data_IF_477671711500
#
_entry.id   IF_477671711500
#
_cell.length_a   1.000
_cell.length_b   1.000
_cell.length_c   1.000
_cell.angle_alpha   90.00
_cell.angle_beta   90.00
_cell.angle_gamma   90.00
#
_symmetry.space_group_name_H-M   'P 1'
#
loop_
_entity.id
_entity.type
_entity.pdbx_description
1 polymer ?
#
# COMPACT_ATOMS: atom_id res chain seq x y z
N UNK A 1 -30.74 -13.12 24.66
CA UNK A 1 -29.42 -13.44 24.30
C UNK A 1 -29.01 -13.47 22.42
N UNK A 2 -28.15 -12.12 22.73
CA UNK A 2 -27.47 -12.29 20.90
C UNK A 2 -26.71 -13.38 20.76
N UNK A 3 -27.73 -13.94 19.69
CA UNK A 3 -26.77 -15.53 19.33
C UNK A 3 -25.51 -14.94 18.65
N UNK A 4 -24.42 -15.67 19.04
CA UNK A 4 -22.92 -15.52 18.91
C UNK A 4 -22.81 -16.23 17.83
N UNK A 5 -23.04 -15.92 16.81
CA UNK A 5 -22.17 -16.42 15.84
C UNK A 5 -20.64 -16.04 15.73
N UNK A 6 -19.62 -16.89 15.40
CA UNK A 6 -18.07 -16.85 15.74
C UNK A 6 -17.54 -16.21 14.26
N UNK A 7 -17.11 -15.44 14.37
CA UNK A 7 -16.14 -15.23 13.19
C UNK A 7 -16.19 -16.05 12.01
N UNK A 8 -16.41 -15.86 10.64
CA UNK A 8 -16.25 -16.97 9.52
C UNK A 8 -14.68 -17.01 9.44
N UNK A 9 -14.29 -18.13 9.37
CA UNK A 9 -12.48 -18.43 9.25
C UNK A 9 -12.21 -17.67 7.66
N UNK A 10 -11.33 -17.64 7.28
CA UNK A 10 -10.72 -17.10 6.03
C UNK A 10 -10.27 -18.36 5.36
N UNK A 11 -10.49 -18.85 4.07
CA UNK A 11 -9.89 -20.03 3.66
C UNK A 11 -8.28 -19.56 2.83
N UNK A 12 -7.19 -20.24 3.32
CA UNK A 12 -6.05 -20.23 3.02
C UNK A 12 -5.61 -21.30 2.21
N UNK A 13 -4.75 -20.83 1.79
CA UNK A 13 -3.46 -21.94 1.12
C UNK A 13 -2.68 -22.89 1.82
N UNK A 14 -2.58 -23.91 2.07
CA UNK A 14 -1.04 -24.51 3.55
C UNK A 14 -0.20 -24.06 3.27
N UNK A 15 0.45 -23.29 4.59
CA UNK A 15 1.23 -22.82 4.66
C UNK A 15 2.44 -23.33 3.98
N UNK A 16 3.13 -24.88 3.81
CA UNK A 16 3.99 -25.30 3.27
C UNK A 16 4.19 -25.45 1.48
N UNK A 17 2.42 -25.35 1.23
CA UNK A 17 2.21 -25.09 -0.11
C UNK A 17 2.47 -23.74 -0.89
N UNK A 18 2.04 -22.85 -0.13
CA UNK A 18 2.27 -21.10 -0.29
C UNK A 18 3.34 -20.82 -0.03
N UNK A 19 4.32 -20.96 0.82
CA UNK A 19 5.90 -20.58 0.51
C UNK A 19 6.41 -20.82 -0.85
N UNK A 20 5.90 -21.75 -1.51
CA UNK A 20 6.79 -22.01 -2.55
C UNK A 20 6.21 -21.36 -3.72
N UNK A 21 5.27 -21.14 -4.05
CA UNK A 21 4.33 -20.36 -4.85
C UNK A 21 4.17 -18.98 -5.35
N UNK A 22 3.51 -18.23 -6.20
CA UNK A 22 3.57 -16.54 -6.17
C UNK A 22 1.76 -16.63 -6.34
N UNK A 23 1.00 -17.63 -6.27
CA UNK A 23 -0.37 -17.32 -6.39
C UNK A 23 -1.29 -17.12 -4.89
N UNK A 24 -2.38 -16.30 -5.23
CA UNK A 24 -2.72 -15.61 -3.79
C UNK A 24 -2.93 -16.32 -2.33
N UNK A 25 -2.70 -15.76 -1.53
CA UNK A 25 -2.40 -17.05 -0.60
C UNK A 25 -3.75 -17.29 0.23
N UNK A 26 -4.75 -15.91 0.34
CA UNK A 26 -6.26 -15.78 0.75
C UNK A 26 -7.03 -16.20 -0.35
N UNK A 27 -8.04 -17.29 -0.26
CA UNK A 27 -9.09 -17.90 -1.32
C UNK A 27 -10.14 -16.40 -0.95
N UNK A 28 -10.44 -15.95 0.12
CA UNK A 28 -11.33 -14.87 0.07
C UNK A 28 -12.73 -15.53 0.90
N UNK A 29 -13.60 -15.13 0.85
CA UNK A 29 -15.27 -15.86 1.42
C UNK A 29 -16.16 -16.56 -0.15
N UNK A 30 -16.66 -16.99 -0.07
CA UNK A 30 -18.30 -17.24 -1.09
C UNK A 30 -19.22 -16.09 -0.64
N UNK A 31 -20.58 -16.81 -1.31
CA UNK A 31 -21.50 -15.73 -1.04
C UNK A 31 -21.73 -15.78 0.23
N UNK A 32 -21.99 -17.46 0.70
CA UNK A 32 -22.77 -17.82 2.00
C UNK A 32 -21.62 -17.59 3.18
N UNK A 33 -20.52 -17.57 3.33
CA UNK A 33 -19.43 -17.16 4.13
C UNK A 33 -19.52 -15.91 4.02
N UNK A 34 -20.05 -15.16 3.11
CA UNK A 34 -20.36 -14.07 3.51
C UNK A 34 -21.02 -13.07 3.48
N UNK A 35 -22.71 -13.95 3.72
CA UNK A 35 -23.46 -13.22 4.03
C UNK A 35 -23.57 -13.84 5.30
N UNK A 36 -22.96 -14.77 6.13
CA UNK A 36 -23.12 -15.23 7.42
C UNK A 36 -22.13 -14.10 8.20
N UNK A 37 -21.16 -14.27 7.96
CA UNK A 37 -20.38 -13.25 8.49
C UNK A 37 -20.89 -11.66 9.10
N UNK A 38 -21.43 -10.90 7.27
CA UNK A 38 -22.65 -10.25 7.35
C UNK A 38 -23.63 -9.88 8.16
N UNK A 39 -24.83 -11.32 8.89
CA UNK A 39 -25.09 -11.41 9.61
C UNK A 39 -24.56 -11.20 11.34
N UNK A 40 -23.88 -10.71 10.97
CA UNK A 40 -22.88 -10.58 12.82
C UNK A 40 -22.97 -9.11 12.46
N UNK A 41 -22.81 -8.15 12.05
CA UNK A 41 -22.93 -6.69 12.07
C UNK A 41 -24.42 -6.47 12.78
N UNK A 42 -24.19 -5.35 13.79
CA UNK A 42 -25.02 -4.84 14.76
C UNK A 42 -25.85 -3.72 14.20
N UNK A 43 -25.42 -3.21 12.87
CA UNK A 43 -25.97 -2.13 12.47
C UNK A 43 -26.08 -0.92 13.22
N UNK A 44 -24.79 -0.46 13.95
CA UNK A 44 -24.95 -0.03 14.83
C UNK A 44 -25.33 1.66 14.37
N UNK A 45 -25.95 2.54 15.34
CA UNK A 45 -26.75 3.84 15.20
C UNK A 45 -25.52 4.57 14.88
N UNK A 46 -24.43 4.28 15.47
CA UNK A 46 -22.91 5.83 15.63
C UNK A 46 -21.63 4.59 15.25
N UNK A 47 -21.80 4.26 14.17
CA UNK A 47 -20.84 3.26 13.15
C UNK A 47 -19.49 3.78 13.56
N UNK A 48 -18.39 2.91 14.78
CA UNK A 48 -16.98 3.38 14.97
C UNK A 48 -16.29 3.19 13.85
N UNK A 49 -16.95 1.90 13.16
CA UNK A 49 -15.84 1.49 12.08
C UNK A 49 -15.87 2.36 11.31
N UNK A 50 -17.19 3.14 10.65
CA UNK A 50 -17.07 4.11 9.41
C UNK A 50 -16.40 5.49 9.97
N UNK A 51 -16.21 5.98 10.84
CA UNK A 51 -15.20 6.97 11.74
C UNK A 51 -13.44 6.64 11.42
N UNK A 52 -13.87 5.32 11.86
CA UNK A 52 -12.14 4.61 11.47
C UNK A 52 -11.51 4.60 10.56
N UNK A 53 -12.64 4.26 8.97
CA UNK A 53 -12.23 4.47 8.09
C UNK A 53 -11.61 5.39 7.27
N UNK A 54 -10.19 5.65 6.57
CA UNK A 54 -9.53 6.80 5.81
C UNK A 54 -10.67 7.77 5.39
N UNK A 55 -11.25 6.34 4.46
CA UNK A 55 -12.22 7.20 3.00
C UNK A 55 -13.58 7.46 3.40
N UNK A 56 -13.73 7.27 4.71
CA UNK A 56 -15.49 7.01 5.58
C UNK A 56 -16.65 6.37 4.68
N UNK A 57 -15.83 4.91 4.54
CA UNK A 57 -16.62 4.16 3.89
C UNK A 57 -18.07 3.67 4.97
N UNK A 58 -18.75 3.62 4.16
CA UNK A 58 -20.42 3.35 4.45
C UNK A 58 -20.69 1.74 5.08
N UNK A 59 -20.04 1.15 5.98
CA UNK A 59 -19.54 -0.21 6.56
C UNK A 59 -21.06 -0.78 6.75
N UNK A 60 -21.54 -0.02 7.47
CA UNK A 60 -23.25 -0.66 7.92
C UNK A 60 -24.22 -1.18 6.92
N UNK A 61 -24.39 -0.08 5.66
CA UNK A 61 -24.76 0.07 5.20
C UNK A 61 -24.65 -1.21 3.57
N UNK A 62 -23.16 -1.15 3.38
CA UNK A 62 -22.87 -2.17 2.29
C UNK A 62 -23.04 -3.64 2.85
N UNK A 63 -22.77 -3.60 4.16
CA UNK A 63 -23.26 -5.33 4.93
C UNK A 63 -24.73 -5.68 5.02
N UNK A 64 -25.56 -4.52 5.19
CA UNK A 64 -26.92 -5.12 5.47
C UNK A 64 -27.50 -5.15 3.82
N UNK A 65 -26.74 -4.68 3.16
CA UNK A 65 -27.54 -4.82 1.44
C UNK A 65 -26.89 -5.97 0.96
N UNK A 66 -25.63 -6.30 1.67
CA UNK A 66 -25.11 -8.06 1.23
C UNK A 66 -26.30 -8.91 1.84
N UNK A 67 -26.36 -8.43 3.24
CA UNK A 67 -27.00 -9.67 4.05
C UNK A 67 -28.25 -9.88 3.48
N UNK A 68 -28.76 -8.89 3.04
CA UNK A 68 -30.11 -8.85 2.28
C UNK A 68 -29.95 -9.61 0.85
N UNK A 69 -29.01 -9.74 0.26
CA UNK A 69 -28.72 -10.58 -0.63
C UNK A 69 -28.80 -9.49 -1.76
N UNK A 70 -28.45 -8.10 -1.60
CA UNK A 70 -28.92 -7.43 -2.75
C UNK A 70 -27.13 -6.58 -3.28
N UNK A 71 -25.83 -7.52 -3.71
CA UNK A 71 -24.72 -7.41 -3.92
C UNK A 71 -24.72 -6.56 -5.04
N UNK A 72 -25.59 -6.08 -6.28
CA UNK A 72 -25.51 -4.52 -6.67
C UNK A 72 -25.58 -3.85 -6.00
N UNK A 73 -26.89 -3.61 -5.02
CA UNK A 73 -26.70 -1.98 -4.05
C UNK A 73 -25.09 -2.03 -2.95
N UNK A 74 -25.07 -3.34 -2.60
CA UNK A 74 -23.75 -3.34 -1.52
C UNK A 74 -22.61 -3.10 -2.64
N UNK A 75 -21.86 -3.53 -4.12
CA UNK A 75 -21.51 -2.62 -4.63
C UNK A 75 -21.06 -1.07 -4.57
N UNK A 76 -22.36 -0.67 -5.40
CA UNK A 76 -22.93 0.93 -5.13
C UNK A 76 -22.34 1.64 -3.96
N UNK A 77 -22.50 1.07 -2.85
CA UNK A 77 -22.41 1.96 -1.58
C UNK A 77 -21.15 1.82 -1.49
N UNK A 78 -20.41 0.83 -1.74
CA UNK A 78 -18.84 0.74 -1.68
C UNK A 78 -18.63 2.04 -2.61
N UNK A 79 -19.07 2.23 -3.79
CA UNK A 79 -18.47 2.78 -4.95
C UNK A 79 -18.78 4.24 -4.88
N UNK A 80 -19.76 4.73 -4.06
CA UNK A 80 -20.02 6.24 -3.13
C UNK A 80 -18.26 6.69 -2.56
N UNK A 81 -17.89 5.82 -1.77
CA UNK A 81 -16.73 6.17 -1.18
C UNK A 81 -14.95 5.39 -1.42
N UNK A 82 -15.21 4.49 -2.16
CA UNK A 82 -13.52 3.73 -2.31
C UNK A 82 -13.73 3.14 -4.24
N UNK A 83 -12.87 3.46 -4.49
CA UNK A 83 -12.33 3.10 -6.00
C UNK A 83 -11.83 2.49 -6.26
N UNK A 84 -11.29 1.45 -5.09
CA UNK A 84 -10.48 0.52 -5.30
C UNK A 84 -11.22 -0.79 -4.16
N UNK A 85 -11.92 -1.08 -4.26
CA UNK A 85 -12.35 -1.92 -2.83
C UNK A 85 -11.79 -3.11 -2.96
N UNK A 86 -11.74 -4.02 -4.03
CA UNK A 86 -10.96 -5.21 -4.31
C UNK A 86 -9.38 -5.26 -3.92
N UNK A 87 -8.65 -4.30 -3.90
CA UNK A 87 -7.66 -3.34 -3.40
C UNK A 87 -7.41 -3.68 -1.64
N UNK A 88 -8.25 -2.60 -1.25
CA UNK A 88 -8.36 -2.33 0.42
C UNK A 88 -8.98 -3.50 0.72
N UNK A 89 -9.84 -4.81 0.61
CA UNK A 89 -10.24 -6.17 1.51
C UNK A 89 -8.79 -6.45 1.10
N UNK A 90 -8.11 -6.48 0.40
CA UNK A 90 -6.72 -7.47 0.84
C UNK A 90 -5.58 -6.77 1.57
N UNK A 91 -5.17 -5.44 1.25
CA UNK A 91 -3.98 -4.81 1.64
C UNK A 91 -4.43 -3.59 3.26
N UNK A 92 -5.37 -3.31 3.29
CA UNK A 92 -5.83 -2.49 4.48
C UNK A 92 -5.57 -2.84 5.81
N UNK A 93 -4.76 -2.69 6.52
CA UNK A 93 -4.63 -3.05 8.34
C UNK A 93 -5.63 -2.76 8.83
N UNK A 94 -6.97 -3.50 8.49
CA UNK A 94 -8.26 -3.82 9.28
C UNK A 94 -8.64 -3.74 10.69
N UNK A 95 -7.15 -4.37 11.05
CA UNK A 95 -7.19 -4.73 12.69
C UNK A 95 -6.79 -3.76 13.59
N UNK A 96 -6.34 -2.26 13.06
CA UNK A 96 -6.00 -1.21 13.30
C UNK A 96 -6.65 -0.15 13.08
N UNK A 97 -7.96 -0.36 11.99
CA UNK A 97 -9.00 0.61 11.22
C UNK A 97 -10.45 0.32 11.62
N UNK A 98 -11.02 -0.41 10.52
CA UNK A 98 -12.09 -0.11 10.86
C UNK A 98 -12.73 -1.83 11.74
N UNK A 99 -12.45 -2.86 11.64
CA UNK A 99 -12.30 -3.86 12.49
C UNK A 99 -11.92 -3.57 13.74
N UNK A 100 -10.34 -3.00 13.99
CA UNK A 100 -10.06 -2.63 15.20
C UNK A 100 -11.16 -1.52 16.17
N UNK A 101 -11.77 -0.94 15.08
CA UNK A 101 -13.24 0.16 15.85
C UNK A 101 -14.35 -1.23 15.94
N UNK A 102 -15.07 -1.92 15.78
CA UNK A 102 -15.79 -2.41 15.84
C UNK A 102 -15.83 -2.92 17.15
N UNK A 103 -17.29 -2.10 17.67
CA UNK A 103 -18.03 -2.71 18.83
C UNK A 103 -17.80 -4.44 19.74
N UNK A 104 -18.27 -5.38 18.20
CA UNK A 104 -18.02 -6.56 18.94
C UNK A 104 -16.56 -7.00 19.14
N UNK A 105 -15.44 -6.29 18.79
CA UNK A 105 -14.15 -6.82 18.98
C UNK A 105 -13.40 -6.18 20.93
N UNK A 106 -14.66 -5.66 21.34
CA UNK A 106 -14.50 -5.17 22.60
C UNK A 106 -14.43 -6.57 23.44
N UNK A 107 -15.45 -7.39 23.39
CA UNK A 107 -15.65 -8.95 24.11
C UNK A 107 -15.80 -9.67 23.08
N UNK A 108 -15.10 -9.62 22.53
CA UNK A 108 -15.39 -10.96 21.19
C UNK A 108 -14.32 -10.51 20.29
N UNK A 109 -14.89 -11.32 18.87
CA UNK A 109 -14.21 -10.99 17.44
C UNK A 109 -15.46 -9.99 17.04
N UNK A 110 -14.09 -8.64 15.92
CA UNK A 110 -15.12 -7.71 14.97
C UNK A 110 -15.23 -8.56 14.19
N UNK A 111 -16.19 -7.87 13.39
CA UNK A 111 -16.84 -8.44 12.20
C UNK A 111 -15.36 -8.55 10.93
N UNK A 112 -15.80 -9.41 10.20
CA UNK A 112 -14.42 -9.32 9.25
C UNK A 112 -14.29 -8.65 7.69
N UNK A 113 -14.75 -6.80 7.91
CA UNK A 113 -15.40 -5.88 7.54
C UNK A 113 -14.38 -5.82 5.85
N UNK A 114 -13.03 -6.11 6.46
CA UNK A 114 -12.35 -6.15 4.86
C UNK A 114 -12.27 -7.44 4.14
N UNK A 115 -12.45 -8.54 4.97
CA UNK A 115 -13.44 -9.57 3.88
C UNK A 115 -14.43 -9.54 3.34
N UNK A 116 -15.44 -9.08 3.58
CA UNK A 116 -16.76 -8.56 3.19
C UNK A 116 -16.59 -7.78 2.19
N UNK A 117 -15.88 -6.55 2.64
CA UNK A 117 -15.63 -5.61 1.21
C UNK A 117 -14.74 -5.91 0.16
N UNK A 118 -13.54 -7.18 0.02
CA UNK A 118 -12.83 -7.83 -0.53
C UNK A 118 -14.22 -8.65 -1.51
N UNK A 119 -15.10 -9.42 -0.63
CA UNK A 119 -16.08 -10.11 -1.99
C UNK A 119 -16.81 -9.34 -2.71
N UNK A 120 -17.20 -8.47 -1.93
CA UNK A 120 -18.05 -7.50 -2.91
C UNK A 120 -17.30 -6.59 -3.88
N UNK A 121 -15.95 -6.43 -3.75
CA UNK A 121 -14.95 -5.95 -4.75
C UNK A 121 -14.90 -7.10 -6.00
N UNK A 122 -14.57 -7.88 -5.62
CA UNK A 122 -14.33 -9.43 -6.68
C UNK A 122 -15.52 -9.08 -7.44
N UNK A 123 -16.94 -9.78 -6.97
CA UNK A 123 -18.56 -9.72 -7.16
C UNK A 123 -17.84 -8.61 -8.02
N UNK A 124 -17.86 -7.47 -7.52
CA UNK A 124 -18.06 -6.34 -8.66
C UNK A 124 -17.25 -6.25 -10.25
N UNK A 125 -16.24 -6.52 -9.93
CA UNK A 125 -14.89 -6.67 -10.93
C UNK A 125 -15.73 -7.65 -11.65
N UNK A 126 -16.16 -9.14 -11.71
CA UNK A 126 -16.92 -9.74 -12.34
C UNK A 126 -18.13 -9.84 -13.03
N UNK A 127 -18.64 -8.38 -12.53
CA UNK A 127 -19.90 -8.08 -12.54
C UNK A 127 -19.69 -6.65 -13.55
N UNK A 128 -18.72 -6.40 -14.05
CA UNK A 128 -18.61 -4.90 -14.12
C UNK A 128 -19.42 -4.56 -15.24
N UNK A 129 -19.07 -5.24 -16.65
CA UNK A 129 -20.35 -4.71 -17.62
C UNK A 129 -21.82 -4.45 -17.28
N UNK A 130 -21.83 -5.13 -16.40
CA UNK A 130 -23.74 -4.99 -15.70
C UNK A 130 -24.04 -3.72 -15.28
N UNK A 131 -23.20 -3.03 -14.24
CA UNK A 131 -23.20 -1.90 -13.51
C UNK A 131 -22.06 -0.81 -14.42
N UNK A 132 -22.75 -0.44 -15.07
CA UNK A 132 -22.08 0.99 -15.83
C UNK A 132 -21.62 1.89 -14.94
N UNK A 133 -20.25 2.99 -15.22
CA UNK A 133 -20.09 3.81 -14.26
C UNK A 133 -21.23 4.79 -14.46
N UNK A 134 -21.21 5.74 -13.18
CA UNK A 134 -22.41 7.02 -13.27
C UNK A 134 -21.32 8.35 -13.16
N UNK A 135 -21.05 9.21 -14.04
CA UNK A 135 -20.67 10.30 -14.36
C UNK A 135 -21.38 11.23 -14.41
N UNK A 136 -20.95 12.22 -14.00
CA UNK A 136 -21.83 13.60 -14.47
C UNK A 136 -21.58 14.53 -16.17
N UNK A 137 -22.54 15.15 -16.10
CA UNK A 137 -21.71 15.95 -17.69
C UNK A 137 -20.79 16.90 -17.40
N UNK A 138 -20.21 16.70 -18.88
CA UNK A 138 -18.99 17.47 -18.53
C UNK A 138 -19.29 18.90 -18.47
N UNK A 139 -17.78 19.18 -17.69
CA UNK A 139 -17.83 20.79 -17.13
C UNK A 139 -17.08 21.65 -17.86
N UNK A 140 -16.44 20.94 -18.62
CA UNK A 140 -14.92 21.40 -19.81
C UNK A 140 -13.36 21.93 -18.89
N UNK A 141 -13.73 21.81 -17.71
CA UNK A 141 -12.44 22.14 -16.77
C UNK A 141 -11.33 20.31 -16.69
N UNK A 142 -10.07 20.44 -17.11
CA UNK A 142 -9.74 19.42 -17.37
C UNK A 142 -8.04 19.98 -16.06
N UNK A 143 -8.27 18.41 -15.12
CA UNK A 143 -7.07 18.44 -13.98
C UNK A 143 -6.03 17.10 -14.92
N UNK A 144 -4.58 17.37 -14.75
CA UNK A 144 -3.68 17.13 -14.83
C UNK A 144 -3.44 15.79 -13.08
N UNK A 145 -2.82 15.05 -13.40
CA UNK A 145 -2.48 13.64 -12.21
C UNK A 145 -1.78 13.06 -12.14
N UNK A 146 -0.46 13.42 -11.74
CA UNK A 146 1.09 13.11 -11.43
C UNK A 146 1.07 11.87 -10.30
N UNK A 147 0.89 10.88 -11.34
CA UNK A 147 1.47 9.65 -10.34
C UNK A 147 -0.04 8.58 -10.54
N UNK A 148 0.13 7.31 -11.19
CA UNK A 148 -0.97 6.75 -11.11
C UNK A 148 -1.53 5.37 -9.69
N UNK A 149 -0.25 6.10 -8.72
CA UNK A 149 -0.62 5.37 -7.16
C UNK A 149 -2.36 5.54 -6.96
N UNK A 150 -1.81 4.72 -5.42
CA UNK A 150 -3.75 4.67 -4.76
C UNK A 150 -4.28 6.12 -4.47
N UNK A 151 -3.58 7.23 -4.72
CA UNK A 151 -3.81 8.68 -4.41
C UNK A 151 -4.30 8.90 -5.92
N UNK A 152 -3.85 8.66 -6.13
CA UNK A 152 -3.61 9.45 -7.92
C UNK A 152 -4.79 8.55 -8.49
N UNK A 153 -5.34 7.33 -8.50
CA UNK A 153 -6.41 6.51 -8.83
C UNK A 153 -7.40 7.07 -8.28
N UNK A 154 -7.39 7.30 -6.49
CA UNK A 154 -8.90 8.02 -5.89
C UNK A 154 -9.14 9.37 -6.46
N UNK A 155 -8.07 10.61 -6.42
CA UNK A 155 -8.37 11.86 -6.80
C UNK A 155 -9.01 12.01 -8.59
N UNK A 156 -8.12 11.29 -9.27
CA UNK A 156 -8.79 10.67 -10.67
C UNK A 156 -10.15 10.16 -11.08
N UNK A 157 -10.71 9.40 -9.95
CA UNK A 157 -11.84 8.77 -10.34
C UNK A 157 -13.25 9.46 -9.45
N UNK A 158 -12.85 10.42 -8.43
CA UNK A 158 -13.92 11.31 -8.04
C UNK A 158 -14.09 12.46 -8.62
N UNK A 159 -12.93 13.03 -9.59
CA UNK A 159 -13.31 14.21 -9.97
C UNK A 159 -13.62 14.03 -11.18
N UNK A 160 -13.29 12.07 -12.14
CA UNK A 160 -14.19 12.06 -13.23
C UNK A 160 -15.38 11.82 -13.05
N UNK A 161 -16.23 11.19 -11.66
CA UNK A 161 -17.33 10.70 -11.41
C UNK A 161 -18.15 12.28 -11.42
N UNK A 162 -17.36 13.33 -11.12
CA UNK A 162 -17.82 15.22 -11.31
C UNK A 162 -17.76 15.63 -12.25
N UNK A 163 -17.32 15.08 -13.73
CA UNK A 163 -17.71 15.61 -14.76
C UNK A 163 -16.81 16.53 -15.55
N UNK A 164 -15.11 16.35 -14.87
CA UNK A 164 -13.40 16.48 -15.04
C UNK A 164 -13.17 16.40 -16.11
N UNK A 165 -12.35 16.81 -17.05
CA UNK A 165 -11.53 15.90 -17.88
C UNK A 165 -10.12 15.46 -17.08
N UNK A 166 -9.88 14.22 -16.88
CA UNK A 166 -8.54 13.64 -16.24
C UNK A 166 -7.71 12.92 -16.94
N UNK A 167 -6.69 13.73 -17.04
CA UNK A 167 -5.23 12.55 -17.31
C UNK A 167 -4.43 12.64 -16.46
N UNK A 168 -4.27 11.04 -15.97
CA UNK A 168 -3.18 10.63 -14.78
C UNK A 168 -1.95 10.41 -15.90
N UNK A 169 -0.58 10.87 -15.58
CA UNK A 169 0.91 10.93 -16.30
C UNK A 169 1.37 10.15 -14.86
N UNK A 170 2.14 8.72 -15.60
CA UNK A 170 2.54 7.90 -14.68
C UNK A 170 3.88 7.33 -15.48
N UNK A 171 4.85 7.41 -14.49
CA UNK A 171 6.47 7.81 -14.77
C UNK A 171 7.10 5.78 -15.09
N UNK A 172 6.14 4.71 -14.71
CA UNK A 172 6.51 3.87 -15.31
C UNK A 172 5.72 2.86 -16.55
N UNK A 173 5.77 1.99 -16.68
CA UNK A 173 5.34 1.28 -18.16
C UNK A 173 4.02 0.74 -17.57
N UNK A 174 3.92 0.75 -16.25
CA UNK A 174 2.73 0.34 -15.54
C UNK A 174 2.03 0.69 -15.12
N UNK A 175 0.79 0.74 -14.63
CA UNK A 175 -0.55 1.68 -14.00
C UNK A 175 -0.27 1.07 -12.79
N UNK A 176 -0.26 1.38 -11.87
CA UNK A 176 -0.91 1.46 -9.98
C UNK A 176 0.48 1.66 -9.23
N UNK A 177 1.29 1.85 -9.29
CA UNK A 177 2.20 2.46 -8.48
C UNK A 177 3.17 1.18 -7.75
N UNK A 178 3.07 1.49 -6.45
CA UNK A 178 3.03 0.79 -5.77
C UNK A 178 2.15 -0.67 -5.45
N UNK A 179 1.13 -0.61 -5.80
CA UNK A 179 0.18 -2.04 -5.97
C UNK A 179 0.78 -2.66 -6.98
N UNK A 180 1.25 -2.49 -7.79
CA UNK A 180 2.17 -3.21 -8.71
C UNK A 180 3.50 -3.54 -8.67
N UNK A 181 4.41 -2.69 -8.11
CA UNK A 181 6.09 -2.60 -7.88
C UNK A 181 6.42 -3.19 -6.39
N UNK A 182 5.45 -3.15 -5.29
CA UNK A 182 5.86 -3.20 -4.32
C UNK A 182 5.13 -4.19 -3.36
N UNK A 183 3.87 -4.39 -3.53
CA UNK A 183 3.25 -5.40 -2.86
C UNK A 183 3.31 -6.71 -3.97
N UNK A 184 3.45 -7.65 -3.10
CA UNK A 184 3.74 -9.42 -3.97
C UNK A 184 2.53 -9.64 -4.67
N UNK A 185 2.32 -10.42 -5.79
CA UNK A 185 1.60 -11.31 -6.16
C UNK A 185 0.36 -11.71 -5.45
N UNK A 186 1.46 -13.03 -4.90
CA UNK A 186 0.86 -13.52 -4.00
C UNK A 186 0.02 -13.09 -2.53
N UNK A 187 0.05 -11.55 -2.69
CA UNK A 187 -1.21 -10.94 -1.61
C UNK A 187 -1.91 -10.01 -2.50
N UNK A 188 -1.68 -9.72 -3.45
CA UNK A 188 -2.20 -8.42 -4.83
C UNK A 188 -2.24 -9.06 -5.72
N UNK A 189 -2.74 -9.89 -6.52
CA UNK A 189 -2.87 -10.34 -7.57
C UNK A 189 -2.73 -9.00 -8.47
N UNK A 190 -1.68 -8.84 -9.60
CA UNK A 190 -1.80 -7.68 -10.46
C UNK A 190 -2.94 -7.60 -11.66
N UNK A 191 -2.94 -8.61 -12.60
CA UNK A 191 -3.86 -9.05 -13.53
C UNK A 191 -5.12 -8.88 -13.15
N UNK A 192 -5.38 -9.99 -12.52
CA UNK A 192 -6.72 -10.29 -11.56
C UNK A 192 -7.51 -9.01 -11.02
N UNK A 193 -6.97 -8.44 -10.24
CA UNK A 193 -7.07 -7.72 -9.73
C UNK A 193 -6.90 -6.03 -9.71
N UNK A 194 -5.67 -5.58 -10.11
CA UNK A 194 -5.18 -4.53 -9.78
C UNK A 194 -5.74 -3.80 -11.16
N UNK A 195 -5.22 -4.53 -11.92
CA UNK A 195 -5.75 -4.15 -13.78
C UNK A 195 -6.95 -3.56 -14.00
N UNK A 196 -7.64 -4.65 -12.99
CA UNK A 196 -9.09 -4.48 -13.49
C UNK A 196 -9.94 -3.26 -12.64
N UNK A 197 -9.26 -3.59 -11.41
CA UNK A 197 -9.83 -1.90 -10.56
C UNK A 197 -9.18 -0.67 -11.58
N UNK A 198 -8.03 -0.44 -11.81
CA UNK A 198 -7.86 0.81 -12.61
C UNK A 198 -8.12 0.93 -13.72
N UNK A 199 -9.07 -0.28 -14.84
CA UNK A 199 -9.77 0.03 -15.73
C UNK A 199 -11.16 0.31 -15.43
N UNK A 200 -11.66 0.07 -14.12
CA UNK A 200 -12.87 0.43 -13.63
C UNK A 200 -12.34 2.13 -13.79
N UNK A 201 -11.55 2.30 -13.36
CA UNK A 201 -11.39 4.23 -13.44
C UNK A 201 -11.35 4.51 -14.77
N UNK A 202 -10.68 3.81 -15.85
CA UNK A 202 -10.60 4.43 -16.95
C UNK A 202 -12.19 4.62 -17.60
N UNK A 203 -12.90 3.45 -17.25
CA UNK A 203 -14.35 3.35 -17.58
C UNK A 203 -15.15 4.58 -17.32
N UNK A 204 -14.69 5.31 -16.47
CA UNK A 204 -14.89 6.98 -16.21
C UNK A 204 -14.75 7.36 -16.65
N UNK A 205 -13.86 7.48 -18.03
CA UNK A 205 -13.41 8.18 -19.12
C UNK A 205 -12.00 9.20 -18.58
N UNK A 206 -11.28 8.60 -17.08
CA UNK A 206 -10.04 9.16 -17.22
C UNK A 206 -9.00 8.53 -18.41
N UNK A 207 -7.87 9.45 -18.74
CA UNK A 207 -7.00 9.11 -19.58
C UNK A 207 -5.78 9.31 -19.02
N UNK A 208 -5.12 7.50 -19.36
CA UNK A 208 -3.71 7.48 -18.69
C UNK A 208 -2.55 7.76 -19.56
N UNK A 209 -1.63 8.31 -19.69
CA UNK A 209 -0.27 8.39 -20.08
C UNK A 209 0.82 7.92 -19.37
N UNK A 210 1.35 6.85 -19.86
CA UNK A 210 2.80 5.70 -18.99
C UNK A 210 4.04 7.03 -19.59
N UNK A 211 5.13 6.25 -19.16
CA UNK A 211 6.57 6.51 -19.65
C UNK A 211 6.40 8.20 -19.40
N UNK A 212 5.62 8.72 -18.88
CA UNK A 212 6.06 10.44 -18.76
C UNK A 212 6.22 10.88 -17.11
N UNK A 213 7.70 11.03 -17.14
CA UNK A 213 8.50 11.36 -16.24
C UNK A 213 8.19 13.25 -15.71
N UNK A 214 7.11 13.38 -14.97
CA UNK A 214 7.35 14.73 -14.54
C UNK A 214 8.11 15.36 -13.87
N UNK A 215 8.63 16.87 -14.31
CA UNK A 215 9.60 17.56 -14.11
C UNK A 215 10.65 16.81 -14.57
N UNK A 216 10.57 16.07 -15.50
CA UNK A 216 12.09 15.62 -17.01
C UNK A 216 10.80 15.84 -18.72
N UNK A 217 10.50 15.31 -19.13
CA UNK A 217 9.31 14.73 -20.48
C UNK A 217 9.05 15.71 -19.54
N UNK A 218 7.79 16.75 -18.90
CA UNK A 218 7.06 17.57 -18.83
C UNK A 218 7.30 18.08 -17.73
N UNK A 219 6.63 19.06 -17.34
CA UNK A 219 6.57 20.06 -15.78
C UNK A 219 5.77 20.50 -15.77
N UNK A 220 5.40 20.84 -14.44
CA UNK A 220 4.10 21.28 -14.15
C UNK A 220 3.66 22.70 -14.71
N UNK A 221 4.48 23.58 -14.84
CA UNK A 221 4.59 24.85 -15.66
C UNK A 221 4.31 24.58 -17.26
N UNK A 222 4.29 23.92 -17.58
CA UNK A 222 3.83 23.23 -18.67
C UNK A 222 2.67 22.63 -18.80
N UNK A 223 2.33 21.39 -18.06
CA UNK A 223 0.80 21.10 -17.86
C UNK A 223 0.03 22.34 -17.55
N UNK A 224 0.35 23.31 -16.65
CA UNK A 224 -0.79 24.18 -16.48
C UNK A 224 -0.81 25.34 -17.88
N UNK A 225 0.55 25.98 -18.17
CA UNK A 225 0.65 27.25 -19.41
C UNK A 225 0.62 26.77 -20.45
N UNK A 226 1.10 25.72 -20.75
CA UNK A 226 1.30 25.07 -22.81
C UNK A 226 -0.27 24.09 -22.68
N UNK A 227 -0.09 23.28 -21.76
CA UNK A 227 -0.85 22.40 -22.59
C UNK A 227 -2.86 22.28 -21.62
N UNK A 228 -2.61 23.63 -20.82
CA UNK A 228 -4.23 23.89 -20.53
C UNK A 228 -4.81 23.36 -19.39
N UNK A 229 -4.35 22.77 -18.54
CA UNK A 229 -5.03 22.36 -17.65
C UNK A 229 -5.05 22.96 -16.61
N UNK A 230 -6.51 22.89 -15.67
CA UNK A 230 -6.71 23.94 -14.98
C UNK A 230 -6.38 23.48 -13.76
N UNK A 231 -6.10 22.81 -13.60
CA UNK A 231 -5.39 22.38 -11.96
C UNK A 231 -3.96 21.23 -11.80
N UNK A 232 -3.52 20.51 -11.04
CA UNK A 232 -2.56 19.45 -11.15
C UNK A 232 -2.67 19.03 -9.79
N UNK A 233 -2.82 17.73 -9.77
CA UNK A 233 -2.53 16.78 -8.31
C UNK A 233 -1.15 16.22 -8.19
N UNK A 234 -0.54 16.20 -7.26
CA UNK A 234 0.73 15.13 -7.23
C UNK A 234 0.80 14.34 -6.20
N UNK A 235 0.39 13.07 -7.13
CA UNK A 235 0.20 11.66 -6.21
C UNK A 235 1.64 10.58 -6.56
N UNK A 236 2.57 11.53 -6.27
CA UNK A 236 4.33 10.78 -6.65
C UNK A 236 4.90 9.51 -5.93
N UNK A 237 4.04 9.56 -4.66
CA UNK A 237 4.34 8.55 -3.71
C UNK A 237 5.74 8.69 -3.13
N UNK A 238 5.90 7.91 -2.42
CA UNK A 238 7.57 7.98 -1.98
C UNK A 238 8.19 6.10 -2.00
N UNK A 239 9.28 6.70 -3.18
CA UNK A 239 10.18 5.56 -3.83
C UNK A 239 11.49 5.67 -3.72
N UNK A 240 11.82 6.50 -2.75
CA UNK A 240 13.33 6.66 -2.92
C UNK A 240 14.28 5.93 -1.22
N UNK A 241 14.39 4.97 -1.55
CA UNK A 241 14.82 3.83 -0.61
C UNK A 241 15.58 4.69 0.45
N UNK A 242 15.75 3.97 1.62
CA UNK A 242 16.78 4.37 3.29
C UNK A 242 17.50 3.58 3.41
N UNK A 243 18.51 3.78 3.64
CA UNK A 243 19.85 2.89 4.28
C UNK A 243 20.17 3.44 6.11
N UNK A 244 21.05 2.36 6.20
CA UNK A 244 21.60 2.65 7.48
C UNK A 244 22.17 3.63 7.96
N UNK A 245 23.46 3.33 6.57
CA UNK A 245 24.59 4.76 6.57
C UNK A 245 26.32 3.74 7.77
N UNK A 246 25.89 2.06 7.68
CA UNK A 246 26.58 1.57 7.91
C UNK A 246 28.12 1.15 7.29
N UNK A 247 29.07 0.66 7.55
CA UNK A 247 30.01 0.08 6.75
C UNK A 247 29.38 -0.87 6.11
N UNK A 248 29.67 -1.33 5.01
CA UNK A 248 29.72 -2.42 4.43
C UNK A 248 28.06 -2.42 3.06
N UNK A 249 27.26 -1.30 3.29
CA UNK A 249 26.37 -1.25 2.65
C UNK A 249 26.44 -1.38 0.99
N UNK A 250 27.68 -0.64 0.22
CA UNK A 250 27.85 -0.41 -1.21
C UNK A 250 28.66 -2.12 -1.59
N UNK A 251 28.33 -2.91 -0.79
CA UNK A 251 28.27 -4.62 -1.12
C UNK A 251 27.76 -5.31 -1.97
N UNK A 252 28.23 -5.91 -3.25
CA UNK A 252 27.28 -7.06 -3.49
C UNK A 252 26.13 -8.11 -2.60
N UNK A 253 24.92 -7.53 -3.03
CA UNK A 253 24.17 -8.41 -2.76
C UNK A 253 23.41 -7.34 -1.30
N UNK A 254 24.19 -6.38 -1.20
CA UNK A 254 23.08 -5.23 -0.65
C UNK A 254 22.14 -4.76 -1.28
N UNK A 255 20.67 -4.56 -1.19
CA UNK A 255 19.80 -3.85 -1.90
C UNK A 255 18.49 -3.44 -1.02
N UNK A 256 17.77 -2.99 -1.50
CA UNK A 256 16.94 -1.72 -0.99
C UNK A 256 15.53 -2.99 -1.29
N UNK A 257 14.55 -3.09 -0.39
CA UNK A 257 12.92 -3.85 -0.03
C UNK A 257 12.66 -2.98 -1.71
N UNK A 258 12.80 -2.47 -2.09
CA UNK A 258 11.88 -1.40 -3.36
C UNK A 258 12.74 -1.90 -4.53
N UNK A 259 13.92 -2.06 -4.30
CA UNK A 259 14.59 -2.85 -6.02
C UNK A 259 14.35 -4.01 -6.00
N UNK A 260 14.38 -4.73 -4.56
CA UNK A 260 14.19 -6.79 -4.37
C UNK A 260 12.85 -6.47 -5.09
N UNK A 261 11.41 -5.83 -4.37
CA UNK A 261 10.43 -5.81 -4.86
C UNK A 261 10.13 -5.71 -6.32
N UNK A 262 10.31 -4.47 -6.80
CA UNK A 262 10.30 -4.14 -8.15
C UNK A 262 10.86 -4.83 -8.89
N UNK A 263 11.97 -5.86 -9.03
CA UNK A 263 12.47 -6.94 -9.59
C UNK A 263 11.50 -8.04 -9.72
N UNK A 264 11.01 -8.58 -8.51
CA UNK A 264 10.26 -9.69 -8.31
C UNK A 264 8.91 -9.53 -8.91
N UNK A 265 8.16 -8.04 -8.99
CA UNK A 265 6.58 -8.00 -9.25
C UNK A 265 6.65 -7.05 -10.49
N UNK A 266 6.93 -5.90 -10.74
CA UNK A 266 6.60 -4.83 -11.54
C UNK A 266 7.58 -5.70 -13.16
N UNK A 267 8.82 -6.65 -12.88
CA UNK A 267 9.72 -7.18 -13.98
C UNK A 267 9.46 -8.54 -13.94
N UNK A 268 8.23 -9.32 -12.81
CA UNK A 268 8.84 -10.75 -12.88
C UNK A 268 9.52 -11.55 -12.56
N UNK A 269 10.42 -11.75 -11.71
CA UNK A 269 11.66 -12.49 -11.86
C UNK A 269 11.53 -13.44 -11.12
N UNK A 270 10.28 -13.88 -10.70
CA UNK A 270 10.03 -14.94 -10.04
C UNK A 270 9.35 -15.73 -11.03
N UNK A 271 8.69 -15.35 -12.45
CA UNK A 271 8.65 -16.07 -13.51
C UNK A 271 9.71 -16.59 -14.79
N UNK A 272 10.17 -17.33 -14.53
CA UNK A 272 10.68 -18.06 -15.91
C UNK A 272 11.02 -17.71 -17.16
N UNK A 273 9.38 -16.70 -17.60
CA UNK A 273 9.21 -16.60 -18.60
C UNK A 273 9.45 -15.00 -19.10
N UNK A 274 10.35 -14.70 -18.19
CA UNK A 274 11.81 -13.11 -17.87
C UNK A 274 12.58 -13.17 -17.69
N UNK A 275 13.70 -12.65 -18.68
CA UNK A 275 14.51 -12.15 -18.22
C UNK A 275 15.42 -11.51 -17.27
N UNK A 276 14.90 -11.47 -15.99
CA UNK A 276 15.11 -10.78 -14.90
C UNK A 276 15.86 -10.97 -13.90
N UNK A 277 17.17 -10.29 -13.76
CA UNK A 277 18.11 -10.71 -13.00
C UNK A 277 17.77 -10.61 -11.53
N UNK A 278 17.88 -11.38 -10.93
CA UNK A 278 17.25 -11.90 -9.50
C UNK A 278 18.11 -12.42 -8.57
N UNK A 279 19.18 -11.82 -7.52
CA UNK A 279 20.04 -12.60 -6.77
C UNK A 279 19.74 -13.00 -5.63
N UNK A 280 19.35 -14.00 -5.09
CA UNK A 280 18.47 -14.38 -3.92
C UNK A 280 19.58 -15.11 -2.49
N UNK A 281 20.34 -15.71 -3.53
CA UNK A 281 21.57 -16.46 -2.81
C UNK A 281 20.68 -17.50 -1.80
N UNK A 282 21.29 -18.30 -0.88
CA UNK A 282 21.31 -19.09 -0.03
C UNK A 282 20.28 -18.72 1.21
N UNK A 283 20.81 -17.70 1.63
CA UNK A 283 20.42 -16.83 3.12
C UNK A 283 20.44 -15.73 2.91
N UNK A 284 18.80 -14.89 3.30
CA UNK A 284 18.99 -13.91 3.00
C UNK A 284 18.52 -13.48 4.54
N UNK A 285 18.73 -12.00 4.36
CA UNK A 285 18.78 -11.48 5.77
C UNK A 285 17.56 -10.09 5.08
N UNK A 286 16.60 -10.02 5.69
CA UNK A 286 15.99 -8.48 5.50
C UNK A 286 15.72 -7.59 7.00
N UNK A 287 16.48 -6.84 6.90
CA UNK A 287 15.95 -5.70 7.85
C UNK A 287 15.19 -4.53 8.39
N UNK A 288 14.70 -4.67 8.88
CA UNK A 288 12.78 -3.85 8.72
C UNK A 288 11.44 -4.70 9.24
N UNK A 289 10.60 -4.15 10.15
CA UNK A 289 9.56 -5.15 10.61
C UNK A 289 8.43 -4.47 10.25
N UNK A 290 7.88 -3.49 9.25
CA UNK A 290 6.67 -3.22 8.41
C UNK A 290 6.44 -4.34 7.20
N UNK A 291 5.29 -3.59 6.49
CA UNK A 291 4.79 -4.40 5.41
C UNK A 291 5.76 -5.07 4.75
N UNK A 292 6.65 -3.97 4.18
CA UNK A 292 7.59 -4.11 2.90
C UNK A 292 8.13 -5.12 3.41
N UNK A 293 9.08 -5.19 4.83
CA UNK A 293 10.00 -6.15 5.30
C UNK A 293 9.27 -7.60 5.22
N UNK A 294 7.50 -7.60 5.40
CA UNK A 294 7.27 -9.16 5.27
C UNK A 294 6.91 -9.48 3.79
N UNK A 295 6.45 -8.33 3.09
CA UNK A 295 6.35 -8.94 1.50
C UNK A 295 7.78 -9.60 1.39
N UNK A 296 9.00 -8.22 1.32
CA UNK A 296 10.07 -8.87 0.80
C UNK A 296 10.69 -9.92 1.29
N UNK A 297 10.83 -10.32 2.98
CA UNK A 297 11.18 -11.84 3.18
C UNK A 297 10.54 -12.98 2.94
N UNK A 298 9.12 -12.56 2.59
CA UNK A 298 7.99 -13.94 2.26
C UNK A 298 8.37 -13.84 0.60
N UNK A 299 9.03 -13.11 -0.19
CA UNK A 299 9.22 -13.10 -1.15
C UNK A 299 10.81 -14.08 -1.92
N UNK A 300 11.34 -13.51 -1.00
CA UNK A 300 13.15 -13.96 -0.81
C UNK A 300 13.02 -15.86 -0.62
N UNK A 301 11.76 -16.12 0.47
CA UNK A 301 11.57 -17.41 0.91
C UNK A 301 11.30 -18.01 -0.39
N UNK A 302 9.95 -17.43 -1.34
CA UNK A 302 8.77 -18.20 -2.41
C UNK A 302 10.27 -18.71 -3.65
N UNK A 303 11.80 -17.51 -3.56
CA UNK A 303 12.52 -17.38 -4.79
C UNK A 303 13.65 -18.59 -4.00
N UNK A 304 13.54 -19.31 -3.11
CA UNK A 304 13.94 -20.40 -2.61
C UNK A 304 15.27 -20.32 -1.72
N UNK A 305 15.08 -18.83 -1.14
CA UNK A 305 16.19 -18.89 -0.36
C UNK A 305 15.43 -19.30 1.42
N UNK A 306 16.49 -19.12 2.51
CA UNK A 306 16.51 -18.79 3.53
C UNK A 306 15.99 -17.89 3.99
N UNK A 307 15.15 -17.03 4.48
CA UNK A 307 14.81 -15.90 4.75
C UNK A 307 14.75 -15.74 6.47
N UNK A 308 15.44 -14.43 6.71
CA UNK A 308 15.51 -14.31 8.24
C UNK A 308 14.91 -12.41 8.09
N UNK A 309 14.11 -12.60 9.38
CA UNK A 309 13.63 -11.11 9.88
C UNK A 309 14.85 -10.21 10.69
N UNK A 310 15.52 -9.25 10.77
CA UNK A 310 16.20 -8.70 11.89
C UNK A 310 15.54 -7.52 11.79
N UNK A 311 15.17 -7.23 13.01
CA UNK A 311 14.37 -6.32 13.90
C UNK A 311 14.82 -5.76 15.02
N UNK A 312 15.05 -4.38 15.70
CA UNK A 312 15.73 -3.80 16.39
C UNK A 312 14.59 -3.72 17.85
N UNK A 313 13.65 -3.75 17.99
CA UNK A 313 12.52 -3.90 18.79
C UNK A 313 11.58 -5.61 18.65
N UNK A 314 11.10 -5.57 19.89
CA UNK A 314 9.96 -6.70 19.97
C UNK A 314 9.13 -7.12 18.72
N UNK A 315 8.83 -8.10 18.84
CA UNK A 315 7.41 -8.52 17.85
C UNK A 315 6.29 -7.87 18.47
N UNK A 316 5.77 -7.27 19.33
CA UNK A 316 5.25 -5.95 19.82
C UNK A 316 4.91 -4.76 19.38
N UNK A 317 6.39 -4.34 19.30
CA UNK A 317 6.44 -2.87 18.47
C UNK A 317 6.41 -3.34 16.58
N UNK A 318 6.13 -4.24 16.23
CA UNK A 318 6.35 -4.87 14.83
C UNK A 318 4.62 -3.91 14.10
N UNK A 319 5.56 -2.95 13.17
CA UNK A 319 4.51 -1.97 12.49
C UNK A 319 3.59 -2.88 11.33
N UNK A 320 3.71 -3.78 10.61
CA UNK A 320 3.46 -5.13 10.08
C UNK A 320 1.94 -5.26 10.49
N UNK A 321 1.13 -5.70 9.48
CA UNK A 321 0.20 -6.00 9.49
C UNK A 321 -0.27 -7.66 10.20
N UNK A 322 -0.92 -7.95 11.46
CA UNK A 322 -0.50 -9.25 12.37
C UNK A 322 -0.97 -10.01 11.47
N UNK A 323 -1.74 -10.23 10.38
CA UNK A 323 -2.07 -11.72 9.22
C UNK A 323 -0.98 -11.53 8.42
N UNK A 324 0.32 -10.92 8.04
CA UNK A 324 1.40 -10.67 7.53
C UNK A 324 2.19 -11.56 8.05
N UNK A 325 2.01 -10.92 9.54
CA UNK A 325 3.41 -11.68 10.24
C UNK A 325 2.80 -13.37 10.78
N UNK A 326 1.88 -13.43 11.22
CA UNK A 326 1.24 -14.58 10.91
C UNK A 326 1.45 -15.26 10.12
N UNK A 327 1.33 -15.00 8.33
CA UNK A 327 2.09 -16.09 7.42
C UNK A 327 2.91 -16.14 7.21
N UNK A 328 3.82 -14.71 7.87
CA UNK A 328 5.46 -15.02 7.40
C UNK A 328 5.94 -16.34 8.47
N UNK A 329 5.78 -16.48 9.67
CA UNK A 329 5.98 -17.28 11.05
C UNK A 329 5.62 -18.43 10.16
N UNK A 330 4.73 -18.91 9.62
CA UNK A 330 3.66 -20.32 9.22
C UNK A 330 4.50 -20.75 7.81
N UNK A 331 5.28 -19.72 7.48
CA UNK A 331 5.96 -20.71 5.79
C UNK A 331 7.19 -20.29 6.40
N UNK A 332 7.45 -20.52 7.77
CA UNK A 332 9.09 -21.09 8.40
C UNK A 332 9.80 -19.81 8.26
N UNK A 333 9.59 -18.95 8.31
CA UNK A 333 10.61 -17.47 8.16
C UNK A 333 10.88 -17.48 9.77
N UNK A 334 12.34 -17.05 9.99
CA UNK A 334 13.01 -16.87 11.17
C UNK A 334 13.03 -15.55 11.79
N UNK A 335 12.58 -15.17 12.47
CA UNK A 335 12.71 -13.96 13.37
C UNK A 335 13.57 -13.51 14.44
N UNK A 336 14.53 -12.44 14.03
CA UNK A 336 15.25 -12.25 15.14
C UNK A 336 15.42 -11.19 15.62
N UNK A 337 14.29 -10.83 16.74
CA UNK A 337 14.23 -9.83 17.16
C UNK A 337 15.05 -8.92 17.99
N UNK A 338 15.34 -7.68 18.77
CA UNK A 338 16.00 -7.00 19.23
C UNK A 338 17.56 -7.22 18.58
N UNK A 339 17.16 -7.40 17.53
CA UNK A 339 18.66 -7.34 16.92
C UNK A 339 18.96 -6.40 16.23
N UNK A 340 20.16 -5.30 15.68
CA UNK A 340 20.29 -4.60 14.92
C UNK A 340 21.71 -4.44 14.43
N UNK A 341 21.71 -4.59 12.62
CA UNK A 341 23.04 -4.67 12.11
C UNK A 341 23.57 -3.35 12.54
N UNK A 342 25.18 -3.29 12.40
CA UNK A 342 25.92 -2.47 12.56
C UNK A 342 27.30 -2.15 11.93
N UNK A 343 27.55 -3.23 11.25
CA UNK A 343 27.98 -3.54 9.48
C UNK A 343 27.45 -4.69 8.51
N UNK A 344 27.72 -4.81 7.41
CA UNK A 344 27.84 -5.18 6.30
C UNK A 344 29.04 -5.71 6.09
N UNK A 345 29.58 -7.53 6.37
CA UNK A 345 30.70 -7.83 6.15
C UNK A 345 30.67 -8.51 4.48
N UNK A 346 32.11 -8.41 3.76
CA UNK A 346 31.85 -9.24 2.64
C UNK A 346 33.34 -9.58 2.75
N UNK A 347 33.33 -10.51 1.36
CA UNK A 347 34.37 -10.84 1.10
C UNK A 347 35.70 -10.07 0.26
N UNK A 348 37.06 -10.82 0.13
CA UNK A 348 38.06 -9.77 -1.25
C UNK A 348 37.36 -9.89 -2.45
N UNK A 349 36.47 -10.08 -3.01
CA UNK A 349 35.39 -10.21 -4.36
C UNK A 349 34.27 -8.83 -4.47
N UNK A 350 33.88 -8.42 -2.99
CA UNK A 350 33.27 -7.11 -2.44
C UNK A 350 31.63 -8.07 -2.56
N UNK A 351 31.67 -8.59 -1.87
CA UNK A 351 30.25 -9.44 -2.23
C UNK A 351 30.27 -10.28 -0.40
N UNK A 352 28.64 -10.02 -0.31
CA UNK A 352 28.51 -10.22 1.40
C UNK A 352 28.47 -11.78 1.98
N UNK A 353 28.76 -11.87 2.93
CA UNK A 353 29.22 -12.96 3.26
C UNK A 353 28.52 -13.01 4.98
N UNK A 354 28.12 -12.13 5.57
CA UNK A 354 27.35 -11.80 6.45
C UNK A 354 26.98 -10.25 6.98
N UNK A 355 26.17 -10.04 8.56
CA UNK A 355 26.12 -9.36 9.06
C UNK A 355 26.92 -8.63 9.98
N UNK A 356 27.61 -8.00 10.77
CA UNK A 356 27.33 -7.53 12.39
C UNK A 356 26.51 -7.12 12.81
N UNK A 357 25.98 -7.96 14.10
CA UNK A 357 24.73 -6.77 14.44
C UNK A 357 24.76 -7.10 16.28
N UNK A 358 24.07 -6.16 16.90
CA UNK A 358 23.97 -6.44 17.88
C UNK A 358 23.22 -6.28 18.75
N UNK A 359 22.86 -7.23 20.14
CA UNK A 359 21.30 -7.16 20.92
C UNK A 359 20.91 -6.21 21.43
N UNK A 360 19.80 -5.89 21.41
CA UNK A 360 19.03 -4.56 21.69
C UNK A 360 17.86 -4.71 23.06
N UNK A 361 17.81 -3.53 23.72
CA UNK A 361 16.91 -3.69 24.69
C UNK A 361 15.91 -2.63 24.43
N UNK A 362 14.93 -2.81 25.42
CA UNK A 362 13.74 -1.72 25.55
C UNK A 362 13.74 -0.77 26.41
N UNK A 363 14.00 0.56 25.92
CA UNK A 363 13.93 1.49 26.71
C UNK A 363 12.42 2.42 26.77
N UNK A 364 12.44 3.56 27.14
CA UNK A 364 11.03 4.31 27.18
C UNK A 364 10.39 3.73 25.88
N UNK A 365 8.95 4.39 25.90
CA UNK A 365 8.35 4.85 24.14
C UNK A 365 8.75 5.93 23.89
N UNK A 366 9.13 5.86 22.59
CA UNK A 366 9.42 6.82 21.41
C UNK A 366 7.74 7.96 21.33
N UNK A 367 7.76 9.16 20.59
CA UNK A 367 6.43 9.59 20.45
C UNK A 367 5.23 8.67 19.40
N UNK A 368 5.78 7.82 18.89
CA UNK A 368 4.74 6.56 18.45
C UNK A 368 4.24 5.46 19.31
N UNK A 369 4.47 6.35 20.62
CA UNK A 369 4.36 5.06 21.69
C UNK A 369 5.15 3.76 21.92
N UNK A 370 5.78 3.38 20.90
CA UNK A 370 6.84 2.27 20.67
C UNK A 370 7.98 2.28 21.91
N UNK A 371 8.41 1.65 22.52
CA UNK A 371 9.68 1.46 22.88
C UNK A 371 10.69 1.24 22.31
N UNK A 372 11.17 2.58 23.03
CA UNK A 372 12.52 2.75 22.12
C UNK A 372 14.26 1.22 22.18
N UNK A 373 14.56 1.39 20.85
CA UNK A 373 15.45 0.38 21.24
C UNK A 373 16.79 0.72 21.47
N UNK A 374 17.70 0.38 22.68
CA UNK A 374 18.72 0.88 23.31
C UNK A 374 19.71 -0.71 22.91
N UNK A 375 21.06 0.17 22.43
CA UNK A 375 22.10 -0.60 22.24
C UNK A 375 22.39 -1.76 23.73
N UNK A 376 22.12 -3.04 23.39
CA UNK A 376 23.20 -3.49 24.87
C UNK A 376 24.63 -3.48 24.77
N UNK A 377 25.55 -3.27 25.48
CA UNK A 377 26.99 -3.16 25.28
C UNK A 377 27.91 -4.38 25.23
N UNK A 378 28.45 -4.56 24.60
CA UNK A 378 29.22 -6.09 24.36
C UNK A 378 28.73 -7.19 23.64
N UNK A 379 27.96 -6.83 22.92
CA UNK A 379 26.75 -8.08 22.52
C UNK A 379 26.82 -8.61 20.94
N UNK A 380 27.90 -8.19 20.51
CA UNK A 380 27.96 -8.05 18.74
C UNK A 380 28.23 -9.64 18.62
N UNK A 381 27.73 -9.40 17.39
CA UNK A 381 28.04 -10.91 17.32
C UNK A 381 27.52 -10.93 15.56
N UNK A 382 27.98 -12.38 14.72
CA UNK A 382 27.87 -12.14 13.34
C UNK A 382 26.51 -13.72 12.91
N UNK A 383 26.17 -12.74 11.88
CA UNK A 383 25.12 -13.52 11.35
C UNK A 383 25.52 -13.48 10.14
N UNK A 384 25.46 -14.78 9.56
CA UNK A 384 26.08 -15.20 8.13
C UNK A 384 24.98 -15.08 7.22
N UNK A 385 24.90 -14.48 6.40
CA UNK A 385 24.42 -14.47 4.72
C UNK A 385 24.89 -13.73 3.49
N UNK A 386 24.06 -14.61 2.63
CA UNK A 386 24.49 -13.86 1.09
C UNK A 386 23.64 -12.88 0.49
N UNK A 387 22.44 -12.46 1.27
CA UNK A 387 21.83 -11.07 0.65
C UNK A 387 21.50 -10.37 1.62
N UNK A 388 21.65 -9.00 1.79
CA UNK A 388 21.08 -8.38 2.67
C UNK A 388 19.62 -7.48 1.78
N UNK A 389 18.66 -7.46 2.62
CA UNK A 389 17.74 -6.62 1.90
C UNK A 389 17.16 -5.26 3.05
N UNK A 390 17.18 -4.13 2.65
CA UNK A 390 16.90 -2.89 3.85
C UNK A 390 15.46 -2.82 3.06
N UNK A 391 14.65 -2.58 4.67
CA UNK A 391 13.72 -2.57 4.31
C UNK A 391 12.84 -1.32 5.65
N UNK A 392 13.42 -0.74 5.41
CA UNK A 392 13.77 0.82 6.39
C UNK A 392 12.98 2.18 5.82
N UNK A 393 11.92 1.62 5.63
CA UNK A 393 10.78 2.47 4.77
C UNK A 393 12.08 3.80 3.40
N UNK A 394 10.86 4.55 3.08
CA UNK A 394 11.17 5.13 1.91
C UNK A 394 10.56 6.84 2.18
N UNK A 395 11.25 7.43 1.31
CA UNK A 395 11.11 9.19 1.04
C UNK A 395 10.61 9.45 -0.13
N UNK A 396 10.18 10.45 -0.63
CA UNK A 396 9.61 11.01 -2.13
C UNK A 396 11.06 11.61 -2.85
N UNK A 397 10.76 11.62 -3.88
CA UNK A 397 11.44 11.65 -4.78
C UNK A 397 11.55 13.25 -4.92
N UNK A 398 12.81 13.94 -5.09
CA UNK A 398 12.73 15.28 -4.56
C UNK A 398 12.66 16.54 -6.10
N UNK A 399 12.66 15.19 -7.22
CA UNK A 399 12.46 15.62 -9.14
C UNK A 399 11.79 16.92 -8.96
N UNK A 400 10.24 16.61 -8.50
CA UNK A 400 9.05 17.45 -8.86
C UNK A 400 9.33 18.63 -8.18
N UNK A 401 9.78 18.65 -6.78
CA UNK A 401 9.47 19.56 -6.12
C UNK A 401 10.99 20.58 -6.46
N UNK A 402 12.30 19.97 -7.26
CA UNK A 402 13.13 20.80 -7.64
C UNK A 402 13.12 21.42 -8.34
N UNK A 403 12.21 20.82 -9.43
CA UNK A 403 12.10 21.34 -10.80
C UNK A 403 10.51 22.42 -11.00
N UNK A 404 10.08 22.90 -10.27
CA UNK A 404 8.79 23.78 -9.73
C UNK A 404 9.18 24.45 -8.84
N UNK A 405 8.67 26.21 -9.26
CA UNK A 405 9.61 27.11 -8.83
C UNK A 405 7.99 27.27 -7.49
N UNK A 406 8.48 27.68 -6.49
CA UNK A 406 6.89 27.77 -5.29
C UNK A 406 6.80 26.47 -4.69
N UNK A 407 6.54 25.41 -5.23
CA UNK A 407 6.36 23.96 -4.51
C UNK A 407 7.71 23.91 -3.38
N UNK A 408 7.12 24.19 -2.27
CA UNK A 408 7.51 24.42 -0.53
C UNK A 408 7.85 22.54 -0.34
N UNK A 409 9.22 22.18 0.10
CA UNK A 409 9.08 20.84 0.78
C UNK A 409 9.31 20.77 1.87
N UNK A 410 9.26 19.76 2.99
CA UNK A 410 9.70 19.95 4.32
C UNK A 410 11.18 19.16 4.71
N UNK A 411 11.82 19.36 6.04
CA UNK A 411 12.96 18.48 6.33
C UNK A 411 12.94 17.25 5.67
N UNK A 412 11.94 16.47 5.59
CA UNK A 412 11.99 15.18 5.04
C UNK A 412 11.77 15.18 3.64
N UNK A 413 12.11 15.98 2.95
CA UNK A 413 11.97 15.66 1.61
C UNK A 413 10.05 16.10 1.20
N UNK A 414 9.33 15.73 1.83
CA UNK A 414 7.83 15.60 1.88
C UNK A 414 7.39 17.20 1.19
N UNK A 415 6.38 17.10 0.57
CA UNK A 415 5.36 18.36 -0.25
C UNK A 415 4.87 19.10 0.68
N UNK A 416 4.63 19.48 0.65
CA UNK A 416 4.16 20.83 2.28
C UNK A 416 2.70 20.96 1.20
N UNK A 417 1.87 20.86 2.51
CA UNK A 417 0.34 20.33 1.67
C UNK A 417 -0.57 20.85 2.89
N UNK A 418 -1.81 21.40 2.80
CA UNK A 418 -2.83 21.44 3.85
C UNK A 418 -3.70 20.03 3.98
N UNK A 419 -3.97 19.96 4.96
CA UNK A 419 -5.24 18.74 4.69
C UNK A 419 -5.93 18.37 3.84
N UNK A 420 -6.28 19.67 3.41
CA UNK A 420 -7.13 19.37 1.56
C UNK A 420 -6.15 19.01 0.90
N UNK A 421 -5.02 19.15 1.00
CA UNK A 421 -4.06 18.61 -0.20
C UNK A 421 -3.40 20.08 -0.91
N UNK A 422 -4.06 21.35 -1.12
CA UNK A 422 -3.38 22.33 -1.38
C UNK A 422 -1.77 22.87 -0.95
N UNK A 423 -1.04 22.90 -1.60
CA UNK A 423 -0.23 23.10 -2.26
C UNK A 423 0.36 24.67 -1.81
N UNK A 424 1.92 25.20 -1.69
CA UNK A 424 2.36 26.66 -1.71
C UNK A 424 1.97 26.96 -2.86
N UNK A 425 1.78 26.16 -4.01
CA UNK A 425 1.89 26.50 -5.32
C UNK A 425 0.48 26.61 -5.90
N UNK A 426 0.06 27.90 -6.49
CA UNK A 426 -1.24 28.00 -7.24
C UNK A 426 -1.63 26.87 -7.84
N UNK A 427 -2.77 26.67 -7.81
CA UNK A 427 -3.51 25.35 -8.75
C UNK A 427 -2.60 24.25 -8.72
N UNK A 428 -1.79 23.89 -7.78
CA UNK A 428 -1.10 22.57 -7.61
C UNK A 428 -1.31 22.28 -6.19
N UNK A 429 -2.00 20.61 -6.15
CA UNK A 429 -2.38 20.31 -5.20
C UNK A 429 -1.52 19.02 -4.80
N UNK A 430 -1.83 18.08 -3.74
CA UNK A 430 -0.43 17.17 -3.41
C UNK A 430 -1.28 16.19 -2.10
N UNK A 431 -1.00 14.94 -2.64
CA UNK A 431 -1.34 13.93 -1.44
C UNK A 431 -0.79 12.89 -1.68
N UNK A 432 -1.13 11.81 -0.31
CA UNK A 432 -0.31 10.75 0.01
C UNK A 432 0.59 10.84 0.17
N UNK A 433 1.73 9.57 0.08
CA UNK A 433 3.10 9.86 0.49
C UNK A 433 4.06 10.82 -0.27
N UNK A 434 3.64 11.32 -1.18
CA UNK A 434 4.18 12.52 -1.22
C UNK A 434 4.48 13.56 -0.21
N UNK A 435 3.08 13.83 0.77
CA UNK A 435 3.47 14.47 1.25
C UNK A 435 3.55 14.24 2.66
N UNK A 436 2.89 12.56 2.83
CA UNK A 436 3.25 12.43 4.34
C UNK A 436 4.21 11.47 4.83
N UNK A 437 5.04 11.35 3.67
CA UNK A 437 5.51 9.89 3.81
C UNK A 437 5.09 8.59 3.46
N UNK A 438 6.08 7.53 3.43
CA UNK A 438 5.22 5.88 3.35
C UNK A 438 4.51 6.25 4.40
N UNK A 439 3.53 5.63 3.88
CA UNK A 439 1.96 5.01 4.91
C UNK A 439 0.97 3.64 4.32
N UNK A 440 -0.15 3.73 4.05
CA UNK A 440 -0.91 2.99 3.39
C UNK A 440 -1.50 3.24 2.07
N UNK A 441 -2.32 2.61 1.65
CA UNK A 441 -3.12 2.82 0.32
C UNK A 441 -4.49 3.22 0.67
N UNK A 442 -4.78 2.74 1.60
CA UNK A 442 -6.19 3.31 2.05
C UNK A 442 -6.14 5.02 2.82
N UNK A 443 -4.71 5.32 3.18
CA UNK A 443 -4.34 6.62 3.33
C UNK A 443 -4.11 7.44 2.28
N UNK A 444 -3.24 7.39 1.64
CA UNK A 444 -2.98 7.66 0.17
C UNK A 444 -4.50 7.76 -0.57
N UNK A 445 -5.26 7.38 -0.70
CA UNK A 445 -7.04 6.80 -1.31
C UNK A 445 -7.33 8.25 -0.68
N UNK A 446 -7.51 8.36 0.72
CA UNK A 446 -8.23 9.24 1.30
C UNK A 446 -7.20 10.80 1.18
N UNK A 447 -6.67 10.82 1.38
CA UNK A 447 -5.57 12.08 0.54
C UNK A 447 -5.95 12.79 -0.60
N UNK A 448 -5.95 11.73 -2.00
CA UNK A 448 -6.52 11.72 -2.98
C UNK A 448 -8.39 12.35 -3.27
N UNK A 449 -8.66 11.72 -2.13
CA UNK A 449 -9.94 12.24 -2.00
C UNK A 449 -10.54 13.70 -1.57
N UNK A 450 -9.47 14.06 -0.52
CA UNK A 450 -9.87 15.18 0.00
C UNK A 450 -9.18 16.21 -1.12
N UNK A 451 -7.93 16.28 -1.64
CA UNK A 451 -7.42 16.80 -3.02
C UNK A 451 -8.63 17.08 -3.82
N UNK A 452 -9.71 15.82 -4.42
CA UNK A 452 -10.37 16.02 -4.99
C UNK A 452 -11.62 16.98 -5.37
N UNK A 453 -11.47 17.03 -3.33
CA UNK A 453 -12.98 17.87 -3.47
C UNK A 453 -12.17 19.43 -2.99
N UNK A 454 -10.64 19.98 -3.03
CA UNK A 454 -10.08 20.64 -2.97
C UNK A 454 -9.84 21.61 -4.31
N UNK A 455 -9.71 20.48 -5.06
CA UNK A 455 -9.88 20.98 -6.71
C UNK A 455 -11.17 21.45 -7.16
N UNK A 456 -12.08 20.22 -6.61
CA UNK A 456 -13.15 20.54 -7.29
C UNK A 456 -13.96 22.27 -6.79
N UNK A 457 -13.56 22.62 -5.39
CA UNK A 457 -13.79 23.62 -4.97
C UNK A 457 -13.42 24.98 -5.22
N UNK A 458 -11.69 24.89 -5.60
CA UNK A 458 -11.04 26.02 -6.84
C UNK A 458 -11.43 26.21 -7.62
N UNK A 459 -11.58 25.28 -8.38
CA UNK A 459 -12.24 25.18 -9.92
C UNK A 459 -13.63 26.06 -10.14
N UNK A 460 -14.69 25.81 -8.83
CA UNK A 460 -15.70 26.72 -9.13
C UNK A 460 -15.89 27.95 -8.97
N UNK A 461 -14.50 28.47 -8.52
CA UNK A 461 -14.64 30.00 -8.23
C UNK A 461 -13.83 30.16 -8.95
N UNK A 462 -13.52 29.68 -10.22
CA UNK A 462 -12.48 30.68 -11.22
C UNK A 462 -13.76 30.51 -12.38
#
# INVERSE_FOLDING_TARGET
MANKIPRVPVREQNPAVRATNFEEVCYGYNLEEAQLEASRCLNCKHPRCVAACPVGLQIPRFIEALHGGNLPLAAEVIAEDSSLPSICGRVCPQESQCEGACILGIKGEPVAIGKIERFIGDWKLEHSEELPPVVAAKNGKRVAVVGSGPAGLACASDLAKWGYEVTVFEALHQLGGVLVYGIPEFRLPKERIVSREIAEVERLGVKFETDVIVGRTVTIDSLLDEEGFDAVFIGSGAGLPRFMGIEGENLNGVVSANEFLTRANLMHAYDKQYDTPIYVGQRVVVVGGGNVAMDAVRTAKRLGAEATIVYRRSEKELPARVEEVHHAKEEGIEFRMLTNPVAVLGDEQGWVTGLRCVEMELGEPDESGRRSPVVKEGSEFELACDVVIMALGTSPNPLIASTTAGLETNRRGCITATDEGATTREGVFAGGDAVTGAATVILAMGAGRKAAKAIDAYLKEQ
#
